data_IF_519490676567
#
_entry.id   IF_519490676567
#
_cell.length_a   1.000
_cell.length_b   1.000
_cell.length_c   1.000
_cell.angle_alpha   90.00
_cell.angle_beta   90.00
_cell.angle_gamma   90.00
#
_symmetry.space_group_name_H-M   'P 1'
#
loop_
_entity.id
_entity.type
_entity.pdbx_description
1 polymer ?
#
# COMPACT_ATOMS: atom_id res chain seq x y z
N UNK A 1 56.70 36.46 29.28
CA UNK A 1 56.07 35.54 29.06
C UNK A 1 55.03 35.96 28.26
N UNK A 2 55.16 35.28 27.10
CA UNK A 2 53.82 35.60 25.52
C UNK A 2 52.38 34.85 26.18
N UNK A 3 51.48 35.58 26.33
CA UNK A 3 50.27 34.86 26.18
C UNK A 3 49.90 34.38 25.02
N UNK A 4 50.01 33.19 24.95
CA UNK A 4 49.17 32.58 23.43
C UNK A 4 47.73 32.38 22.93
N UNK A 5 46.55 32.96 22.85
CA UNK A 5 45.48 32.89 22.42
C UNK A 5 45.17 30.94 21.91
N UNK A 6 44.43 30.59 21.91
CA UNK A 6 44.31 29.18 21.73
C UNK A 6 43.76 29.68 20.26
N UNK A 7 44.23 28.68 19.54
CA UNK A 7 43.79 28.70 18.06
C UNK A 7 42.27 28.32 17.68
N UNK A 8 41.45 29.29 16.88
CA UNK A 8 40.06 29.03 16.39
C UNK A 8 39.75 27.85 15.55
N UNK A 9 39.35 26.73 16.24
CA UNK A 9 39.02 25.12 15.80
C UNK A 9 38.49 25.76 14.59
N UNK A 10 38.85 25.24 13.57
CA UNK A 10 38.84 24.57 12.45
C UNK A 10 37.46 24.59 11.90
N UNK A 11 36.60 25.38 11.39
CA UNK A 11 35.11 24.61 11.07
C UNK A 11 35.43 23.12 9.73
N UNK A 12 34.82 22.45 10.88
CA UNK A 12 34.90 21.00 10.39
C UNK A 12 34.20 20.95 9.44
N UNK A 13 34.68 20.29 8.28
CA UNK A 13 34.21 20.32 6.95
C UNK A 13 32.26 19.31 7.16
N UNK A 14 31.76 20.53 6.33
CA UNK A 14 29.98 19.89 5.99
C UNK A 14 30.09 18.51 5.44
N UNK A 15 29.76 17.52 5.76
CA UNK A 15 29.93 15.88 5.27
C UNK A 15 28.41 15.99 5.13
N UNK A 16 27.58 15.83 3.25
CA UNK A 16 27.00 15.25 3.33
C UNK A 16 26.72 13.47 3.78
N UNK A 17 26.88 12.93 4.66
CA UNK A 17 26.43 11.61 4.83
C UNK A 17 24.53 11.74 5.09
N UNK A 18 24.31 10.48 4.04
CA UNK A 18 23.33 9.77 4.27
C UNK A 18 23.15 9.37 5.94
N UNK A 19 22.07 9.37 6.45
CA UNK A 19 21.67 9.49 8.06
C UNK A 19 20.42 8.31 7.68
N UNK A 20 21.04 7.33 7.90
CA UNK A 20 19.33 6.49 7.96
C UNK A 20 18.79 6.23 9.08
N UNK A 21 17.60 6.62 9.32
CA UNK A 21 16.80 6.47 10.94
C UNK A 21 15.76 5.37 10.35
N UNK A 22 16.06 4.10 11.73
CA UNK A 22 15.19 2.99 11.23
C UNK A 22 14.21 3.69 12.40
N UNK A 23 12.98 2.94 11.46
CA UNK A 23 11.71 2.93 13.04
C UNK A 23 10.84 1.56 13.09
N UNK A 24 10.84 1.09 13.96
CA UNK A 24 10.16 -0.48 13.75
C UNK A 24 8.51 -0.20 14.10
N UNK A 25 7.92 -0.51 13.40
CA UNK A 25 6.50 -0.62 13.99
C UNK A 25 5.70 -2.02 14.27
N UNK A 26 4.66 -2.37 14.89
CA UNK A 26 4.14 -3.45 15.12
C UNK A 26 3.00 -3.97 14.52
N UNK A 27 2.55 -4.90 14.15
CA UNK A 27 1.31 -4.80 13.44
C UNK A 27 -0.08 -4.24 14.26
N UNK A 28 -1.33 -3.89 13.45
CA UNK A 28 -2.18 -3.52 13.69
C UNK A 28 -1.95 -1.78 15.05
N UNK A 29 -0.87 -1.31 15.25
CA UNK A 29 -0.61 -0.62 15.31
C UNK A 29 -0.50 0.69 14.78
N UNK A 30 -0.92 1.86 14.83
CA UNK A 30 -0.68 3.22 13.54
C UNK A 30 0.48 3.55 14.61
N UNK A 31 1.19 4.29 13.50
CA UNK A 31 2.30 5.02 13.14
C UNK A 31 2.19 6.31 12.37
N UNK A 32 2.85 7.52 12.77
CA UNK A 32 2.60 8.57 11.59
C UNK A 32 3.74 8.78 11.03
N UNK A 33 4.11 8.56 9.76
CA UNK A 33 4.91 9.00 8.83
C UNK A 33 4.48 10.01 7.92
N UNK A 34 5.20 11.33 7.12
CA UNK A 34 4.84 12.23 6.48
C UNK A 34 3.59 13.06 6.67
N UNK A 35 3.62 13.45 8.21
CA UNK A 35 1.80 13.50 8.49
C UNK A 35 0.89 12.73 8.27
N UNK A 36 0.32 11.44 7.87
CA UNK A 36 -0.24 10.56 7.55
C UNK A 36 -0.05 9.51 8.77
N UNK A 37 -1.17 9.10 9.24
CA UNK A 37 -1.34 7.56 10.08
C UNK A 37 -1.66 6.55 8.83
N UNK A 38 -0.47 5.27 9.03
CA UNK A 38 -0.64 4.48 8.85
C UNK A 38 -0.78 3.01 9.61
N UNK A 39 -1.83 2.46 9.42
CA UNK A 39 -2.04 1.36 9.99
C UNK A 39 -1.47 -0.24 9.23
N UNK A 40 -0.22 -0.33 9.93
CA UNK A 40 0.27 -2.09 9.58
C UNK A 40 -1.00 -2.86 9.60
N UNK A 41 -0.91 -3.90 8.28
CA UNK A 41 -2.01 -4.64 8.07
C UNK A 41 -0.99 -6.12 7.93
N UNK A 42 -1.12 -7.09 8.83
CA UNK A 42 -0.62 -8.14 8.43
C UNK A 42 -1.01 -9.28 7.28
N UNK A 43 -0.31 -9.42 6.51
CA UNK A 43 -0.60 -10.06 5.07
C UNK A 43 0.45 -11.54 5.10
N UNK A 44 0.24 -12.36 4.45
CA UNK A 44 1.36 -13.63 4.16
C UNK A 44 1.67 -13.66 2.70
N UNK A 45 3.17 -13.76 2.99
CA UNK A 45 3.92 -13.51 1.63
C UNK A 45 4.89 -14.74 1.42
N UNK A 46 4.30 -16.05 1.38
CA UNK A 46 4.65 -17.23 0.92
C UNK A 46 4.69 -18.11 2.51
N UNK A 47 5.04 -19.37 3.00
CA UNK A 47 4.72 -19.81 3.62
C UNK A 47 5.61 -19.48 4.80
N UNK A 48 4.96 -19.24 5.81
CA UNK A 48 5.81 -18.68 7.08
C UNK A 48 6.58 -17.31 6.69
N UNK A 49 6.28 -16.81 6.16
CA UNK A 49 6.58 -15.03 5.77
C UNK A 49 5.50 -13.91 5.91
N UNK A 50 5.73 -13.13 6.97
CA UNK A 50 4.45 -12.01 6.97
C UNK A 50 5.11 -10.82 6.25
N UNK A 51 4.19 -10.43 5.67
CA UNK A 51 4.55 -8.81 5.18
C UNK A 51 3.08 -7.95 5.88
N UNK A 52 3.57 -6.80 5.22
CA UNK A 52 2.30 -6.13 5.63
C UNK A 52 1.73 -4.87 4.71
N UNK A 53 0.29 -5.11 4.52
CA UNK A 53 -0.48 -3.87 3.85
C UNK A 53 -0.41 -2.69 4.97
N UNK A 54 -0.71 -1.60 4.12
CA UNK A 54 -1.38 -0.66 5.29
C UNK A 54 -2.26 0.26 5.06
N UNK A 55 -3.10 0.58 5.88
CA UNK A 55 -4.18 1.64 5.28
C UNK A 55 -3.89 2.73 6.23
N UNK A 56 -4.63 3.89 5.44
CA UNK A 56 -4.13 5.08 5.83
C UNK A 56 -4.82 6.12 4.67
N UNK A 57 -4.97 7.21 4.90
CA UNK A 57 -5.44 8.79 4.34
C UNK A 57 -6.76 9.33 4.90
N UNK A 58 -6.83 8.88 5.91
CA UNK A 58 -8.08 9.58 6.59
C UNK A 58 -8.08 10.90 7.16
N UNK A 59 -6.62 11.51 7.16
CA UNK A 59 -7.08 12.73 7.10
C UNK A 59 -6.93 13.70 5.10
N UNK A 60 -7.11 13.16 4.59
CA UNK A 60 -7.29 13.20 3.09
C UNK A 60 -9.02 13.32 2.99
N UNK A 61 -9.89 12.78 3.68
CA UNK A 61 -11.37 12.45 3.89
C UNK A 61 -11.69 10.74 3.10
N UNK A 62 -10.37 9.73 3.22
CA UNK A 62 -10.24 8.93 2.39
C UNK A 62 -9.62 7.31 2.95
N UNK A 63 -10.26 6.21 2.99
CA UNK A 63 -9.88 5.09 3.12
C UNK A 63 -8.81 4.38 2.50
N UNK A 64 -7.97 4.34 2.07
CA UNK A 64 -6.87 3.91 1.38
C UNK A 64 -6.01 2.56 2.23
N UNK A 65 -6.41 1.67 1.26
CA UNK A 65 -5.08 0.17 1.63
C UNK A 65 -4.50 -0.56 0.06
N UNK A 66 -3.00 -0.36 1.00
CA UNK A 66 -2.14 -0.93 -0.10
C UNK A 66 -1.65 -2.20 0.27
N UNK A 67 -1.62 -2.97 -0.60
CA UNK A 67 -1.36 -4.36 -0.25
C UNK A 67 -0.48 -5.19 -1.65
N UNK A 68 0.84 -5.20 -1.44
CA UNK A 68 1.73 -4.72 -2.90
C UNK A 68 1.97 -6.63 -2.66
N UNK A 69 2.51 -6.96 -1.69
CA UNK A 69 3.39 -8.41 -1.51
C UNK A 69 2.58 -9.49 -0.52
N UNK A 70 1.64 -10.01 -0.87
CA UNK A 70 0.37 -11.34 -0.73
C UNK A 70 0.19 -12.06 -1.56
N UNK A 71 0.37 -13.59 -0.66
CA UNK A 71 0.24 -14.72 -1.79
C UNK A 71 -1.19 -14.83 -0.25
N UNK A 72 -1.54 -14.81 0.21
CA UNK A 72 -2.68 -14.84 1.63
C UNK A 72 -3.06 -13.84 1.88
N UNK A 73 -4.36 -13.43 2.68
CA UNK A 73 -5.20 -12.76 3.58
C UNK A 73 -5.42 -13.39 4.68
N UNK A 74 -4.50 -13.50 5.74
CA UNK A 74 -5.37 -13.77 7.30
C UNK A 74 -6.08 -13.90 7.89
N UNK A 75 -7.12 -14.69 8.58
CA UNK A 75 -8.70 -14.86 8.52
C UNK A 75 -8.71 -13.54 9.47
N UNK A 76 -8.02 -12.80 10.41
CA UNK A 76 -7.91 -11.66 10.98
C UNK A 76 -8.14 -10.32 10.17
N UNK A 77 -7.19 -10.55 9.00
CA UNK A 77 -6.62 -9.55 8.18
C UNK A 77 -8.07 -9.23 7.32
N UNK A 78 -8.86 -10.84 7.19
CA UNK A 78 -9.96 -10.63 6.15
C UNK A 78 -11.37 -9.77 6.81
N UNK A 79 -10.97 -10.43 8.10
CA UNK A 79 -12.11 -9.93 8.86
C UNK A 79 -12.30 -8.29 9.02
N UNK A 80 -10.91 -7.80 9.53
CA UNK A 80 -10.79 -6.26 9.12
C UNK A 80 -11.37 -5.46 8.56
N UNK A 81 -10.55 -6.00 6.85
CA UNK A 81 -10.89 -5.89 5.65
C UNK A 81 -12.18 -5.73 5.21
N UNK A 82 -13.30 -6.93 5.65
CA UNK A 82 -14.86 -7.13 5.35
C UNK A 82 -15.74 -5.96 6.76
N UNK A 83 -14.98 -5.77 7.57
CA UNK A 83 -16.29 -5.02 9.05
C UNK A 83 -16.89 -3.86 8.07
N UNK A 84 -18.16 -4.02 8.92
CA UNK A 84 -19.00 -3.65 8.16
C UNK A 84 -19.60 -2.32 8.78
N UNK A 85 -18.73 -2.10 10.13
CA UNK A 85 -18.71 -1.22 10.87
C UNK A 85 -17.93 0.34 10.15
N UNK A 86 -17.09 -0.18 9.19
CA UNK A 86 -16.13 0.53 9.22
C UNK A 86 -16.26 1.46 8.09
N UNK A 87 -16.03 2.73 7.44
CA UNK A 87 -16.35 2.86 6.05
C UNK A 87 -15.81 2.34 4.74
N UNK A 88 -16.38 2.18 4.05
CA UNK A 88 -16.18 1.43 2.86
C UNK A 88 -14.63 1.86 2.39
N UNK A 89 -13.69 0.76 2.01
CA UNK A 89 -12.67 1.36 1.47
C UNK A 89 -12.82 1.83 -0.05
N UNK A 90 -11.93 3.22 0.12
CA UNK A 90 -11.89 3.72 -1.10
C UNK A 90 -11.53 3.74 -2.32
N UNK A 91 -10.38 3.51 -2.11
CA UNK A 91 -9.08 2.45 -2.70
C UNK A 91 -8.68 1.28 -2.38
N UNK A 92 -8.76 0.50 -2.65
CA UNK A 92 -7.78 -1.09 -2.56
C UNK A 92 -6.55 -1.17 -3.61
N UNK A 93 -5.43 -0.75 -3.17
CA UNK A 93 -4.55 -1.31 -4.07
C UNK A 93 -4.10 -2.60 -4.05
N UNK A 94 -3.64 -4.05 -4.72
CA UNK A 94 -3.50 -5.03 -3.96
C UNK A 94 -2.58 -5.51 -5.44
N UNK A 95 -2.10 -6.78 -4.94
CA UNK A 95 -0.84 -7.87 -5.61
C UNK A 95 -1.76 -8.60 -6.48
N UNK A 96 -1.58 -8.87 -8.13
CA UNK A 96 -1.71 -9.38 -8.67
C UNK A 96 -0.77 -9.72 -9.54
N UNK A 97 0.31 -10.98 -9.49
CA UNK A 97 1.45 -11.17 -9.93
C UNK A 97 1.36 -11.81 -11.79
N UNK A 98 0.12 -12.92 -11.55
CA UNK A 98 -0.56 -13.50 -13.39
C UNK A 98 -1.77 -13.49 -12.67
N UNK A 99 -2.38 -13.50 -14.49
CA UNK A 99 -3.89 -14.03 -14.65
C UNK A 99 -4.61 -14.92 -13.23
N UNK A 100 -4.07 -16.51 -13.27
CA UNK A 100 -4.32 -17.19 -12.86
C UNK A 100 -3.34 -18.46 -12.87
N UNK A 101 -2.03 -18.09 -12.75
CA UNK A 101 -0.89 -19.02 -12.55
C UNK A 101 -0.80 -18.73 -10.76
N UNK A 102 -0.62 -19.92 -10.28
CA UNK A 102 -0.59 -20.09 -8.47
C UNK A 102 1.10 -19.65 -8.80
N UNK A 103 1.01 -19.10 -7.64
CA UNK A 103 2.76 -18.92 -6.97
C UNK A 103 2.73 -18.76 -5.54
N UNK A 104 3.59 -19.20 -4.79
CA UNK A 104 3.30 -19.40 -3.03
C UNK A 104 3.77 -17.90 -2.62
N UNK A 105 3.92 -16.81 -3.02
CA UNK A 105 4.53 -15.72 -2.48
C UNK A 105 3.53 -14.92 -2.83
N UNK A 106 2.82 -14.79 -3.77
CA UNK A 106 2.27 -13.76 -4.73
C UNK A 106 0.83 -14.50 -5.08
N UNK A 107 0.11 -13.29 -4.96
CA UNK A 107 -1.79 -13.33 -5.35
C UNK A 107 -1.63 -13.44 -7.19
N UNK A 108 -2.49 -13.94 -7.95
CA UNK A 108 -3.03 -13.78 -8.99
C UNK A 108 -4.19 -13.09 -8.83
N UNK A 109 -4.32 -12.15 -10.25
CA UNK A 109 -5.68 -11.82 -10.85
C UNK A 109 -6.88 -12.58 -10.03
N UNK A 110 -7.09 -13.85 -10.55
CA UNK A 110 -7.90 -14.74 -10.29
C UNK A 110 -8.48 -14.93 -8.69
N UNK A 111 -7.35 -15.10 -7.50
CA UNK A 111 -7.28 -15.01 -6.36
C UNK A 111 -7.54 -13.41 -5.36
N UNK A 112 -7.00 -12.45 -6.54
CA UNK A 112 -7.70 -11.68 -6.13
C UNK A 112 -8.97 -10.92 -6.24
N UNK A 113 -9.44 -11.06 -7.03
CA UNK A 113 -11.02 -11.13 -7.59
C UNK A 113 -11.92 -11.60 -6.48
N UNK A 114 -11.36 -13.19 -5.76
CA UNK A 114 -12.35 -13.90 -4.95
C UNK A 114 -12.39 -12.90 -4.01
N UNK A 115 -10.87 -12.39 -2.99
CA UNK A 115 -10.91 -11.46 -1.94
C UNK A 115 -11.84 -9.69 -2.08
N UNK A 116 -12.25 -9.54 -3.41
CA UNK A 116 -12.65 -8.37 -3.45
C UNK A 116 -14.04 -8.29 -3.97
N UNK A 117 -14.84 -9.57 -4.08
CA UNK A 117 -15.91 -9.99 -4.31
C UNK A 117 -16.94 -9.73 -3.13
N UNK A 118 -15.96 -10.22 -1.82
CA UNK A 118 -16.20 -10.01 -0.09
C UNK A 118 -16.20 -8.36 0.05
N UNK A 119 -14.66 -8.37 -0.19
CA UNK A 119 -14.25 -7.00 0.32
C UNK A 119 -15.14 -5.34 -0.15
N UNK A 120 -15.10 -5.65 -1.48
CA UNK A 120 -15.86 -4.15 -2.45
C UNK A 120 -15.67 -3.12 -2.14
N UNK A 121 -14.35 -2.90 -2.29
CA UNK A 121 -14.03 -1.76 -2.78
C UNK A 121 -14.89 -0.89 -3.65
N UNK A 122 -14.59 0.49 -3.58
CA UNK A 122 -15.30 1.60 -4.06
C UNK A 122 -14.27 1.42 -5.57
N UNK A 123 -12.92 1.17 -5.31
CA UNK A 123 -11.89 0.96 -6.64
C UNK A 123 -10.92 0.29 -6.21
N UNK A 124 -10.57 -0.67 -6.88
CA UNK A 124 -9.50 -1.48 -7.13
C UNK A 124 -8.23 -0.86 -7.95
N UNK A 125 -7.04 -0.93 -7.37
CA UNK A 125 -5.39 -0.98 -8.55
C UNK A 125 -5.34 -1.91 -8.48
N UNK A 126 -4.75 -2.36 -9.50
CA UNK A 126 -4.16 -3.77 -9.40
C UNK A 126 -2.15 -3.18 -8.94
N UNK A 127 -1.82 -4.32 -8.32
CA UNK A 127 0.08 -4.08 -8.70
C UNK A 127 0.97 -5.32 -8.41
N UNK A 128 2.26 -5.11 -8.27
CA UNK A 128 2.69 -6.16 -8.74
C UNK A 128 2.84 -7.03 -9.79
N UNK A 129 2.28 -6.83 -10.66
CA UNK A 129 1.90 -7.79 -11.75
C UNK A 129 3.29 -8.11 -12.75
N UNK A 130 3.10 -9.07 -13.39
CA UNK A 130 4.21 -9.58 -14.16
C UNK A 130 4.15 -8.93 -15.61
N UNK A 131 5.34 -9.23 -16.40
CA UNK A 131 5.28 -9.03 -17.87
C UNK A 131 3.82 -9.98 -18.59
N UNK A 132 3.50 -10.89 -17.59
CA UNK A 132 2.52 -12.06 -18.01
C UNK A 132 0.97 -10.98 -17.99
N UNK A 133 0.96 -10.26 -17.44
CA UNK A 133 -0.23 -9.63 -17.42
C UNK A 133 0.32 -7.93 -17.46
N UNK A 134 0.37 -7.85 -18.98
CA UNK A 134 0.56 -6.99 -19.44
C UNK A 134 -0.43 -5.67 -19.94
N UNK A 135 0.21 -4.58 -18.72
CA UNK A 135 -0.79 -3.08 -18.90
C UNK A 135 -1.56 -3.25 -20.19
N UNK A 136 -1.01 -2.95 -21.58
CA UNK A 136 -1.35 -2.56 -23.11
C UNK A 136 -2.25 -3.46 -23.62
N UNK A 137 -1.70 -4.78 -23.32
CA UNK A 137 -2.35 -6.24 -24.02
C UNK A 137 -3.61 -6.59 -22.87
N UNK A 138 -3.76 -6.30 -21.91
CA UNK A 138 -5.00 -6.84 -20.78
C UNK A 138 -5.27 -5.78 -20.02
N UNK A 139 -5.15 -4.26 -20.07
CA UNK A 139 -5.92 -3.35 -19.08
C UNK A 139 -7.22 -3.33 -19.42
N UNK A 140 -7.50 -3.06 -20.63
CA UNK A 140 -9.19 -2.77 -20.74
C UNK A 140 -9.91 -4.60 -21.13
N UNK A 141 -9.13 -5.72 -20.53
CA UNK A 141 -9.55 -6.86 -19.85
C UNK A 141 -10.09 -6.64 -18.82
N UNK A 142 -9.08 -6.52 -18.05
CA UNK A 142 -8.99 -5.97 -16.97
C UNK A 142 -10.33 -5.31 -16.14
N UNK A 143 -10.61 -4.34 -16.71
CA UNK A 143 -11.72 -3.74 -16.95
C UNK A 143 -12.88 -3.84 -16.70
N UNK A 144 -13.06 -4.91 -18.15
CA UNK A 144 -14.10 -5.27 -18.65
C UNK A 144 -14.56 -6.39 -17.30
N UNK A 145 -13.82 -7.01 -17.23
CA UNK A 145 -13.47 -8.36 -16.05
C UNK A 145 -14.28 -7.83 -14.92
N UNK A 146 -13.94 -6.76 -14.27
CA UNK A 146 -14.22 -6.00 -13.04
C UNK A 146 -15.99 -5.46 -13.29
N UNK A 147 -16.18 -4.91 -14.18
CA UNK A 147 -17.42 -4.79 -15.09
C UNK A 147 -18.55 -5.85 -14.73
N UNK A 148 -18.06 -6.30 -15.23
CA UNK A 148 -18.82 -8.17 -15.29
C UNK A 148 -18.82 -9.11 -14.24
N UNK A 149 -18.19 -8.77 -12.87
CA UNK A 149 -18.27 -8.74 -11.33
C UNK A 149 -18.90 -7.92 -10.97
N UNK A 150 -19.35 -6.62 -11.24
CA UNK A 150 -19.86 -5.52 -10.29
C UNK A 150 -18.81 -4.70 -9.56
N UNK A 151 -17.31 -5.19 -9.90
CA UNK A 151 -16.69 -4.34 -8.76
C UNK A 151 -15.53 -3.34 -10.33
N UNK A 152 -15.04 -2.35 -9.86
CA UNK A 152 -14.60 -1.44 -10.15
C UNK A 152 -12.76 -1.59 -10.48
N UNK A 153 -12.48 -2.19 -10.85
CA UNK A 153 -11.13 -2.69 -11.21
C UNK A 153 -9.94 -2.21 -12.09
N UNK A 154 -8.78 -1.96 -12.17
CA UNK A 154 -7.90 -1.25 -12.72
C UNK A 154 -6.50 -1.69 -12.76
N UNK A 155 -5.66 -1.53 -14.13
CA UNK A 155 -4.32 -1.72 -13.96
C UNK A 155 -4.12 -0.60 -13.96
N UNK A 156 -3.36 0.09 -12.90
CA UNK A 156 -2.58 1.45 -12.90
C UNK A 156 -1.32 1.38 -13.64
N UNK A 157 -0.66 2.90 -13.69
CA UNK A 157 0.53 2.91 -14.76
C UNK A 157 1.65 3.71 -13.70
N UNK A 158 2.89 3.43 -14.13
CA UNK A 158 3.85 4.62 -13.52
C UNK A 158 3.46 6.43 -13.60
N UNK A 159 3.23 7.23 -12.71
CA UNK A 159 3.37 8.57 -12.63
C UNK A 159 1.66 8.89 -12.70
N UNK A 160 0.63 7.46 -12.45
CA UNK A 160 -0.94 7.99 -11.98
C UNK A 160 -0.87 8.60 -10.90
N UNK A 161 -1.58 9.91 -10.56
CA UNK A 161 -1.93 10.34 -9.67
C UNK A 161 -3.75 10.34 -9.20
N UNK A 162 -3.69 9.88 -7.83
CA UNK A 162 -4.98 10.01 -7.75
C UNK A 162 -5.43 11.42 -6.81
N UNK A 163 -6.36 12.36 -7.10
CA UNK A 163 -7.00 13.24 -6.50
C UNK A 163 -8.36 12.76 -5.17
N UNK A 164 -8.15 13.34 -4.34
CA UNK A 164 -9.36 13.12 -3.45
C UNK A 164 -9.99 14.09 -3.27
N UNK A 165 -11.29 14.71 -2.86
CA UNK A 165 -11.65 15.74 -2.44
C UNK A 165 -11.10 16.53 -1.11
N UNK A 166 -10.80 17.67 -0.93
CA UNK A 166 -10.37 18.22 0.26
C UNK A 166 -11.84 17.84 1.60
N UNK A 167 -11.47 17.04 2.26
CA UNK A 167 -12.08 16.78 3.88
C UNK A 167 -12.74 17.99 4.40
N UNK A 168 -13.82 18.47 3.38
CA UNK A 168 -14.81 19.41 4.30
C UNK A 168 -14.49 20.21 5.74
N UNK A 169 -14.03 20.80 6.19
CA UNK A 169 -13.55 20.92 7.62
C UNK A 169 -15.34 21.25 8.32
N UNK A 170 -15.72 20.17 9.08
CA UNK A 170 -16.63 19.33 9.80
C UNK A 170 -16.44 20.35 10.70
N UNK A 171 -16.87 21.85 10.67
CA UNK A 171 -17.06 22.82 12.09
C UNK A 171 -17.34 22.02 13.27
#
# INVERSE_FOLDING_TARGET
MEKTEPLQSANKPFRWTAELRLEVFDAWKSFIACNMEFLPIPVTHGVGYTSYGFEFGHEVGARFVYISDVSELPAQTKAYLNDSSKASIDILMIDSLYIDKYNSAHMSLAEALKELKTIRPKRTLLTGMSHELDYFTHGKWVEQLGNDNDLHIEMPYDGLRLAFPQASNRS
#
